data_IF_726430160647
#
_entry.id   IF_726430160647
#
_cell.length_a   1.000
_cell.length_b   1.000
_cell.length_c   1.000
_cell.angle_alpha   90.00
_cell.angle_beta   90.00
_cell.angle_gamma   90.00
#
_symmetry.space_group_name_H-M   'P 1'
#
loop_
_entity.id
_entity.type
_entity.pdbx_description
1 polymer ?
#
# COMPACT_ATOMS: atom_id res chain seq x y z
N UNK A 1 -31.34 -12.09 -56.37
CA UNK A 1 -31.12 -11.50 -55.26
C UNK A 1 -30.89 -11.50 -53.71
N UNK A 2 -31.79 -12.94 -53.17
CA UNK A 2 -31.35 -13.24 -51.82
C UNK A 2 -30.21 -14.00 -51.76
N UNK A 3 -29.27 -14.37 -52.51
CA UNK A 3 -28.04 -15.50 -52.21
C UNK A 3 -26.70 -14.04 -51.98
N UNK A 4 -26.92 -13.16 -52.74
CA UNK A 4 -25.93 -12.15 -52.64
C UNK A 4 -26.18 -11.46 -51.90
N UNK A 5 -27.02 -11.23 -50.76
CA UNK A 5 -27.27 -10.52 -49.63
C UNK A 5 -26.42 -11.56 -48.50
N UNK A 6 -27.01 -12.48 -48.35
CA UNK A 6 -26.17 -13.68 -47.36
C UNK A 6 -25.42 -13.56 -47.70
N UNK A 7 -24.00 -13.58 -49.01
CA UNK A 7 -22.85 -13.99 -48.99
C UNK A 7 -22.20 -12.21 -48.59
N UNK A 8 -22.93 -11.21 -48.55
CA UNK A 8 -22.57 -10.01 -48.20
C UNK A 8 -22.37 -9.84 -46.55
N UNK A 9 -23.37 -10.03 -46.49
CA UNK A 9 -23.51 -10.17 -44.42
C UNK A 9 -22.65 -11.04 -43.79
N UNK A 10 -22.03 -12.66 -44.50
CA UNK A 10 -21.27 -13.44 -44.21
C UNK A 10 -19.85 -12.88 -44.59
N UNK A 11 -19.66 -12.46 -45.21
CA UNK A 11 -18.09 -11.22 -45.59
C UNK A 11 -18.06 -10.20 -44.73
N UNK A 12 -19.10 -9.43 -44.03
CA UNK A 12 -19.16 -8.32 -42.82
C UNK A 12 -18.87 -9.09 -41.91
N UNK A 13 -19.82 -9.64 -41.74
CA UNK A 13 -19.08 -10.40 -39.75
C UNK A 13 -17.83 -11.27 -40.38
N UNK A 14 -17.33 -11.59 -41.21
CA UNK A 14 -15.81 -12.54 -40.92
C UNK A 14 -14.99 -11.38 -40.82
N UNK A 15 -15.06 -9.89 -41.70
CA UNK A 15 -14.18 -8.98 -41.40
C UNK A 15 -14.59 -8.18 -39.97
N UNK A 16 -15.47 -8.13 -38.85
CA UNK A 16 -15.64 -7.68 -37.88
C UNK A 16 -14.79 -8.75 -36.88
N UNK A 17 -14.68 -9.83 -37.33
CA UNK A 17 -14.03 -11.19 -36.52
C UNK A 17 -12.27 -11.12 -36.58
N UNK A 18 -12.31 -10.34 -37.76
CA UNK A 18 -10.80 -10.25 -38.33
C UNK A 18 -10.25 -9.01 -37.53
N UNK A 19 -10.91 -8.12 -37.06
CA UNK A 19 -10.27 -6.61 -36.28
C UNK A 19 -9.82 -7.42 -35.43
N UNK A 20 -8.46 -6.99 -35.39
CA UNK A 20 -7.47 -7.11 -33.87
C UNK A 20 -8.44 -6.45 -33.14
N UNK A 21 -8.81 -7.59 -32.08
CA UNK A 21 -9.33 -7.12 -30.47
C UNK A 21 -7.80 -6.09 -30.37
N UNK A 22 -7.69 -5.27 -30.96
CA UNK A 22 -6.81 -4.12 -29.92
C UNK A 22 -7.22 -4.32 -28.68
N UNK A 23 -6.53 -5.10 -27.93
CA UNK A 23 -6.47 -5.40 -26.43
C UNK A 23 -6.55 -3.77 -26.81
N UNK A 24 -7.46 -2.77 -25.86
CA UNK A 24 -7.35 -1.51 -25.38
C UNK A 24 -6.40 -1.95 -24.13
N UNK A 25 -4.88 -1.58 -24.34
CA UNK A 25 -3.76 -1.24 -23.57
C UNK A 25 -4.60 -0.56 -22.27
N UNK A 26 -5.38 -1.60 -20.95
CA UNK A 26 -5.66 -0.35 -19.94
C UNK A 26 -5.40 0.69 -19.74
N UNK A 27 -5.74 1.50 -19.37
CA UNK A 27 -4.45 2.31 -18.81
C UNK A 27 -3.73 1.64 -17.70
N UNK A 28 -2.90 1.75 -17.50
CA UNK A 28 -1.74 0.70 -16.94
C UNK A 28 -2.05 1.19 -15.31
N UNK A 29 -3.12 0.83 -14.77
CA UNK A 29 -3.43 1.09 -13.57
C UNK A 29 -2.35 0.71 -12.37
N UNK A 30 -1.24 1.83 -12.01
CA UNK A 30 -0.43 1.17 -11.17
C UNK A 30 -1.43 0.51 -9.85
N UNK A 31 -2.75 1.08 -9.49
CA UNK A 31 -3.59 1.17 -8.77
C UNK A 31 -4.31 1.52 -8.44
N UNK A 32 -5.84 1.01 -7.72
CA UNK A 32 -6.69 1.96 -8.76
C UNK A 32 -7.83 1.63 -6.89
N UNK A 33 -8.83 2.47 -6.69
CA UNK A 33 -9.76 2.42 -5.26
C UNK A 33 -11.18 2.81 -6.11
N UNK A 34 -12.09 1.57 -5.25
CA UNK A 34 -13.15 1.85 -5.05
C UNK A 34 -13.98 1.60 -4.02
N UNK A 35 -14.49 2.88 -4.08
CA UNK A 35 -15.23 3.47 -2.30
C UNK A 35 -16.43 2.72 -2.55
N UNK A 36 -17.29 2.21 -3.48
CA UNK A 36 -18.50 1.76 -3.08
C UNK A 36 -18.47 0.38 -2.56
N UNK A 37 -17.50 -0.50 -3.36
CA UNK A 37 -16.95 -1.86 -2.52
C UNK A 37 -15.80 -1.51 -1.58
N UNK A 38 -15.51 -0.64 -0.82
CA UNK A 38 -14.63 -0.69 0.06
C UNK A 38 -13.24 -1.38 -0.60
N UNK A 39 -12.63 -1.33 -1.62
CA UNK A 39 -11.38 -1.97 -1.88
C UNK A 39 -10.73 -1.27 -2.74
N UNK A 40 -9.15 -1.16 -2.16
CA UNK A 40 -7.85 -0.73 -3.05
C UNK A 40 -7.33 -2.13 -4.03
N UNK A 41 -7.18 -1.89 -4.87
CA UNK A 41 -6.01 -3.59 -5.65
C UNK A 41 -5.14 -2.38 -6.30
N UNK A 42 -3.91 -3.24 -6.18
CA UNK A 42 -2.64 -2.96 -6.46
C UNK A 42 -2.16 -4.09 -6.95
N UNK A 43 -1.57 -3.52 -7.91
CA UNK A 43 -0.95 -4.10 -9.50
C UNK A 43 0.56 -3.88 -9.44
N UNK A 44 1.17 -2.79 -8.85
CA UNK A 44 2.78 -2.83 -9.46
C UNK A 44 3.40 -2.15 -8.06
N UNK A 45 5.07 -2.15 -8.28
CA UNK A 45 5.49 -1.89 -6.93
C UNK A 45 5.05 0.46 -6.90
N UNK A 46 4.99 0.97 -8.07
CA UNK A 46 4.52 1.89 -8.02
C UNK A 46 3.13 2.37 -7.54
N UNK A 47 2.35 1.62 -7.75
CA UNK A 47 1.03 1.52 -7.23
C UNK A 47 0.92 1.52 -5.97
N UNK A 48 1.85 0.01 -5.30
CA UNK A 48 1.91 0.20 -3.57
C UNK A 48 2.51 1.35 -3.30
N UNK A 49 3.03 1.75 -3.65
CA UNK A 49 3.85 2.99 -3.09
C UNK A 49 3.32 4.56 -3.14
N UNK A 50 2.21 4.70 -4.05
CA UNK A 50 1.51 5.35 -4.29
C UNK A 50 0.14 5.45 -3.44
N UNK A 51 -0.07 4.20 -2.78
CA UNK A 51 -1.30 3.76 -2.02
C UNK A 51 -0.62 4.02 -0.45
N UNK A 52 0.60 3.70 -0.55
CA UNK A 52 1.25 4.03 0.99
C UNK A 52 1.74 5.41 1.51
N UNK A 53 1.71 6.31 -0.10
CA UNK A 53 2.00 7.47 0.48
C UNK A 53 0.75 8.38 0.65
N UNK A 54 -0.48 7.67 0.04
CA UNK A 54 -1.92 8.69 0.63
C UNK A 54 -2.29 8.19 1.76
N UNK A 55 -1.60 7.14 2.40
CA UNK A 55 -1.98 7.28 4.13
C UNK A 55 -0.96 8.28 4.90
N UNK A 56 0.04 8.64 4.56
CA UNK A 56 1.40 9.11 5.15
C UNK A 56 1.26 10.64 4.46
N UNK A 57 -0.02 11.20 3.64
CA UNK A 57 0.21 12.49 3.08
C UNK A 57 0.54 13.71 4.21
N UNK A 58 1.88 14.38 3.65
CA UNK A 58 2.44 15.03 4.60
C UNK A 58 3.48 14.78 5.96
N UNK A 59 4.19 15.97 6.56
CA UNK A 59 5.30 15.11 7.47
C UNK A 59 4.17 14.74 8.41
N UNK A 60 4.56 13.39 8.80
CA UNK A 60 3.86 12.41 10.12
C UNK A 60 5.12 13.22 11.48
N UNK A 61 4.51 14.22 12.00
CA UNK A 61 4.99 14.97 12.76
C UNK A 61 4.50 14.34 14.53
N UNK A 62 3.75 13.88 14.40
CA UNK A 62 2.48 13.69 15.45
C UNK A 62 2.60 11.76 15.72
N UNK A 63 2.78 11.58 17.25
CA UNK A 63 2.39 10.11 17.08
C UNK A 63 0.58 9.58 17.68
N UNK A 64 0.43 10.49 17.85
CA UNK A 64 -1.28 10.41 17.50
C UNK A 64 -1.68 10.62 15.77
N UNK A 65 -1.09 10.73 15.38
CA UNK A 65 -1.95 10.73 13.76
C UNK A 65 -1.99 9.23 13.23
N UNK A 66 -3.50 9.88 12.68
CA UNK A 66 -4.37 8.46 12.02
C UNK A 66 -4.68 8.51 10.94
N UNK A 67 -4.65 8.01 10.20
CA UNK A 67 -5.67 7.99 8.53
C UNK A 67 -6.33 6.96 8.12
N UNK A 68 -7.61 7.60 8.62
CA UNK A 68 -9.30 6.65 8.79
C UNK A 68 -9.41 6.50 7.14
N UNK A 69 -9.15 7.50 5.98
CA UNK A 69 -9.45 7.24 4.78
C UNK A 69 -9.26 5.64 4.16
N UNK A 70 -9.26 5.04 4.48
CA UNK A 70 -9.48 3.48 4.09
C UNK A 70 -9.58 2.18 5.33
N UNK A 71 -10.63 3.20 6.06
CA UNK A 71 -11.50 2.88 7.32
C UNK A 71 -12.24 1.57 6.36
N UNK A 72 -12.76 0.33 7.02
CA UNK A 72 -13.43 -0.59 6.60
C UNK A 72 -13.30 -0.80 5.28
N UNK A 73 -11.80 -1.11 4.65
CA UNK A 73 -11.39 -1.43 3.18
C UNK A 73 -10.78 -3.05 3.31
N UNK A 74 -10.75 -3.27 1.70
CA UNK A 74 -9.59 -4.64 1.34
C UNK A 74 -9.17 -3.90 0.31
N UNK A 75 -7.27 -4.13 0.85
CA UNK A 75 -6.20 -3.72 -0.11
C UNK A 75 -5.89 -5.09 -0.48
N UNK A 76 -6.47 -5.31 -1.93
CA UNK A 76 -5.83 -6.42 -2.41
C UNK A 76 -4.91 -6.32 -3.62
N UNK A 77 -3.53 -7.67 -2.86
CA UNK A 77 -2.30 -7.28 -4.15
C UNK A 77 -2.90 -8.45 -5.25
N UNK A 78 -2.59 -8.07 -6.29
CA UNK A 78 -3.20 -8.17 -7.61
C UNK A 78 -2.31 -8.83 -8.34
N UNK A 79 -0.73 -8.72 -8.14
CA UNK A 79 0.43 -9.12 -8.85
C UNK A 79 1.66 -9.66 -7.98
N UNK A 80 2.59 -9.96 -8.34
CA UNK A 80 3.94 -10.10 -7.65
C UNK A 80 4.46 -9.00 -7.38
N UNK A 81 5.41 -8.32 -6.30
CA UNK A 81 5.06 -7.05 -6.24
C UNK A 81 7.22 -6.83 -6.01
N UNK A 82 7.99 -6.48 -6.74
CA UNK A 82 9.40 -6.55 -6.81
C UNK A 82 9.60 -5.09 -6.40
N UNK A 83 9.93 -4.14 -5.37
CA UNK A 83 11.14 -3.51 -4.03
C UNK A 83 12.27 -3.09 -4.82
N UNK A 84 12.87 -4.17 -5.75
CA UNK A 84 14.46 -3.72 -5.59
C UNK A 84 14.57 -2.64 -5.86
N UNK A 85 14.06 -1.80 -6.49
CA UNK A 85 14.37 -0.09 -6.81
C UNK A 85 14.21 0.64 -5.84
N UNK A 86 13.87 1.45 -5.65
CA UNK A 86 13.87 2.65 -4.41
C UNK A 86 13.57 1.97 -2.93
N UNK A 87 14.52 2.32 -1.65
CA UNK A 87 14.03 1.71 -0.52
C UNK A 87 12.25 2.37 -0.30
N UNK A 88 11.81 1.02 0.60
CA UNK A 88 10.23 1.31 0.99
C UNK A 88 10.42 2.10 2.48
N UNK A 89 9.85 3.21 2.21
CA UNK A 89 9.12 3.99 3.27
C UNK A 89 7.94 3.51 3.80
N UNK A 90 8.19 3.23 5.37
CA UNK A 90 7.35 2.53 6.22
C UNK A 90 5.69 3.57 6.71
N UNK A 91 4.42 2.54 6.16
CA UNK A 91 3.49 3.31 6.52
C UNK A 91 2.93 3.85 7.61
N UNK A 92 3.43 4.99 8.26
CA UNK A 92 2.96 5.48 9.41
C UNK A 92 1.46 6.02 9.89
N UNK A 93 0.57 5.59 10.40
CA UNK A 93 -0.30 6.19 11.01
C UNK A 93 -1.69 5.63 10.30
N UNK A 94 -1.41 4.15 9.87
CA UNK A 94 -2.66 3.39 9.53
C UNK A 94 -3.87 3.65 10.56
N UNK A 95 -5.03 3.94 10.48
CA UNK A 95 -5.97 3.31 11.21
C UNK A 95 -7.40 2.78 10.54
N UNK A 96 -8.32 2.67 11.60
CA UNK A 96 -9.47 2.19 11.10
C UNK A 96 -9.25 0.53 10.95
N UNK A 97 -10.30 0.15 10.71
CA UNK A 97 -10.18 -1.68 9.78
C UNK A 97 -9.90 -1.85 8.56
N UNK A 98 -8.84 -2.59 8.88
CA UNK A 98 -8.19 -2.63 6.93
C UNK A 98 -7.69 -4.27 6.83
N UNK A 99 -7.91 -4.48 5.86
CA UNK A 99 -7.63 -6.16 5.59
C UNK A 99 -6.84 -5.65 4.52
N UNK A 100 -5.30 -6.32 4.20
CA UNK A 100 -4.59 -6.35 3.58
C UNK A 100 -4.62 -8.21 3.11
N UNK A 101 -5.42 -8.10 1.90
CA UNK A 101 -4.68 -9.50 0.94
C UNK A 101 -3.89 -9.74 -0.29
N UNK A 102 -3.16 -10.56 0.40
CA UNK A 102 -1.91 -10.68 -0.59
C UNK A 102 -2.44 -11.91 -2.04
N UNK A 103 -3.66 -12.24 -1.98
CA UNK A 103 -4.15 -12.90 -2.76
C UNK A 103 -3.48 -14.08 -3.47
N UNK A 104 -2.31 -14.70 -2.31
CA UNK A 104 -1.20 -15.88 -2.42
C UNK A 104 0.44 -15.07 -3.03
N UNK A 105 0.47 -13.93 -3.69
CA UNK A 105 1.14 -13.14 -4.16
C UNK A 105 2.44 -13.03 -3.27
N UNK A 106 3.29 -12.49 -3.95
CA UNK A 106 4.83 -12.40 -2.92
C UNK A 106 4.99 -10.26 -2.77
N UNK A 107 5.60 -10.23 -1.84
CA UNK A 107 5.82 -8.62 -1.74
C UNK A 107 7.92 -8.85 -1.91
N UNK A 108 8.55 -8.80 -2.66
CA UNK A 108 9.87 -9.02 -2.76
C UNK A 108 11.10 -8.07 -2.63
N UNK A 109 12.29 -8.18 -1.68
CA UNK A 109 13.09 -6.83 -2.54
C UNK A 109 13.15 -5.96 -1.31
N UNK A 110 11.91 -5.95 -0.43
CA UNK A 110 11.66 -4.49 0.24
C UNK A 110 13.19 -4.08 1.22
N UNK A 111 13.65 -3.05 0.81
CA UNK A 111 14.42 -2.43 1.77
C UNK A 111 14.42 -1.28 2.48
N UNK A 112 14.34 -1.38 3.76
CA UNK A 112 13.88 0.15 4.44
C UNK A 112 14.97 0.40 5.47
N UNK A 113 15.51 1.18 4.77
CA UNK A 113 16.82 2.30 5.26
C UNK A 113 16.81 3.53 5.61
N UNK A 114 15.40 3.80 5.74
CA UNK A 114 15.11 5.44 5.92
C UNK A 114 14.38 5.39 7.14
N UNK A 115 14.55 6.36 7.37
CA UNK A 115 13.40 7.11 8.83
C UNK A 115 12.98 8.18 8.47
N UNK A 116 11.35 8.15 8.66
CA UNK A 116 10.95 9.42 9.00
C UNK A 116 10.27 9.24 10.41
N UNK A 117 11.25 10.07 11.00
CA UNK A 117 10.88 10.51 13.23
C UNK A 117 9.85 10.87 13.07
N UNK A 118 9.14 10.21 13.70
CA UNK A 118 7.52 10.76 14.25
C UNK A 118 7.94 11.16 15.75
N UNK A 119 7.05 12.15 15.94
CA UNK A 119 7.86 12.96 17.60
C UNK A 119 6.74 13.30 18.66
N UNK A 120 7.00 12.99 19.62
CA UNK A 120 5.51 13.23 20.75
C UNK A 120 6.23 14.20 21.41
N UNK A 121 5.34 16.14 21.47
CA UNK A 121 5.47 16.84 21.81
C UNK A 121 4.69 16.82 22.80
N UNK A 122 5.16 17.15 24.11
CA UNK A 122 4.28 17.73 25.45
C UNK A 122 5.35 18.47 26.17
N UNK A 123 4.24 19.14 27.30
CA UNK A 123 5.16 20.15 28.74
C UNK A 123 5.13 19.92 29.93
N UNK A 124 6.03 20.01 30.61
CA UNK A 124 6.56 19.56 31.65
C UNK A 124 7.22 21.14 32.16
N UNK A 125 6.86 21.45 33.36
CA UNK A 125 7.12 22.76 34.11
C UNK A 125 7.27 23.70 32.98
N UNK A 126 6.20 24.18 31.93
CA UNK A 126 6.38 25.06 31.38
C UNK A 126 7.48 24.91 29.74
N UNK A 127 8.14 24.09 29.92
CA UNK A 127 9.06 23.14 28.88
C UNK A 127 8.39 22.78 27.92
N UNK A 128 8.64 23.05 26.54
CA UNK A 128 8.25 21.62 25.32
C UNK A 128 9.62 20.81 25.39
N UNK A 129 8.46 19.85 25.10
CA UNK A 129 9.86 18.46 24.95
C UNK A 129 9.47 17.70 24.23
N UNK A 130 10.52 17.12 23.38
CA UNK A 130 10.04 15.67 22.45
C UNK A 130 10.75 14.98 22.48
N UNK A 131 10.01 13.46 22.28
CA UNK A 131 10.69 12.38 22.42
C UNK A 131 10.47 11.64 20.62
N UNK A 132 11.76 11.51 20.23
CA UNK A 132 11.80 10.77 18.98
C UNK A 132 11.43 9.33 19.00
N UNK A 133 10.78 9.28 17.54
CA UNK A 133 10.27 7.31 17.32
C UNK A 133 10.89 7.12 16.03
N UNK A 134 11.44 6.21 15.85
CA UNK A 134 11.29 5.33 14.59
C UNK A 134 10.42 4.28 14.33
N UNK A 135 9.94 3.92 13.49
CA UNK A 135 8.64 2.83 13.06
C UNK A 135 9.20 2.50 11.83
N UNK A 136 9.98 0.93 11.66
CA UNK A 136 10.61 0.58 10.69
C UNK A 136 9.76 -0.51 10.40
N UNK A 137 9.40 -0.73 9.53
CA UNK A 137 8.23 -2.07 8.64
C UNK A 137 7.70 -2.04 7.50
N UNK A 138 6.59 -2.88 6.51
CA UNK A 138 5.92 -2.65 5.82
C UNK A 138 4.89 -1.64 6.34
N UNK A 139 4.61 -1.83 7.05
CA UNK A 139 4.17 -1.09 8.03
C UNK A 139 4.45 -0.41 9.27
N UNK A 140 4.79 0.72 9.35
CA UNK A 140 5.76 1.25 10.35
C UNK A 140 4.56 1.59 11.94
N UNK A 141 3.85 2.08 11.52
CA UNK A 141 2.89 2.06 13.02
C UNK A 141 1.45 2.15 12.54
N UNK A 142 0.75 1.43 13.47
CA UNK A 142 -0.85 1.47 13.22
C UNK A 142 -1.39 2.91 14.63
N UNK A 143 -1.94 3.17 14.03
CA UNK A 143 -2.96 4.15 15.10
C UNK A 143 -3.31 3.82 16.29
N UNK A 144 -4.13 4.23 17.44
CA UNK A 144 -4.57 3.29 18.45
C UNK A 144 -6.04 2.78 18.05
N UNK A 145 -6.33 1.78 18.30
CA UNK A 145 -7.95 1.24 18.03
C UNK A 145 -8.33 0.69 16.40
N UNK A 146 -6.90 0.34 15.89
CA UNK A 146 -6.79 -0.09 14.45
C UNK A 146 -6.88 -1.41 14.74
N UNK A 147 -7.92 -2.01 13.46
CA UNK A 147 -8.04 -3.65 13.28
C UNK A 147 -7.54 -3.83 11.75
N UNK A 148 -6.42 -4.01 12.04
CA UNK A 148 -5.57 -4.58 10.73
C UNK A 148 -5.35 -6.07 10.53
N UNK A 149 -5.52 -6.53 9.68
CA UNK A 149 -5.97 -8.17 9.29
C UNK A 149 -4.89 -8.19 7.85
N UNK A 150 -3.33 -8.97 7.63
CA UNK A 150 -2.84 -9.04 6.82
C UNK A 150 -2.88 -10.82 6.34
N UNK A 151 -2.85 -11.06 5.58
CA UNK A 151 -3.59 -12.37 4.78
C UNK A 151 -2.31 -12.80 3.85
N UNK A 152 -2.90 -13.73 3.16
CA UNK A 152 -2.31 -14.84 2.32
C UNK A 152 -1.21 -13.70 1.55
N UNK A 153 -0.35 -13.65 2.20
CA UNK A 153 0.76 -12.22 1.44
C UNK A 153 2.51 -13.00 1.98
N UNK A 154 3.15 -12.95 0.97
CA UNK A 154 4.68 -13.91 1.34
C UNK A 154 5.65 -12.22 1.41
N UNK A 155 6.28 -12.29 2.11
CA UNK A 155 7.53 -11.09 2.25
C UNK A 155 8.59 -11.96 1.73
N UNK A 156 9.75 -11.57 0.61
CA UNK A 156 11.04 -12.47 0.41
C UNK A 156 11.73 -11.46 0.36
N UNK A 157 13.37 -12.07 0.99
CA UNK A 157 14.25 -11.19 0.99
C UNK A 157 14.44 -9.56 1.37
N UNK A 158 13.23 -9.04 1.69
CA UNK A 158 13.03 -8.03 2.68
C UNK A 158 14.51 -7.82 3.78
N UNK A 159 14.51 -6.56 3.49
CA UNK A 159 16.31 -6.02 4.46
C UNK A 159 15.72 -4.69 5.26
N UNK A 160 15.41 -5.03 6.46
CA UNK A 160 14.92 -4.00 7.33
C UNK A 160 16.39 -3.23 8.35
N UNK A 161 16.97 -2.13 8.01
CA UNK A 161 18.17 -1.80 9.08
C UNK A 161 17.79 -0.15 9.43
N UNK A 162 18.10 -0.63 11.13
CA UNK A 162 17.75 0.88 11.40
C UNK A 162 18.91 1.58 11.41
N UNK A 163 19.11 2.51 10.60
CA UNK A 163 20.28 3.70 10.42
C UNK A 163 21.29 3.92 11.27
N UNK A 164 20.22 4.21 12.29
CA UNK A 164 20.90 4.31 13.62
C UNK A 164 20.21 5.93 13.42
N UNK A 165 20.47 6.89 14.62
CA UNK A 165 19.69 8.52 14.80
C UNK A 165 19.52 8.93 16.18
N UNK A 166 19.35 10.39 16.16
CA UNK A 166 18.35 10.93 17.64
C UNK A 166 17.58 10.34 17.63
N UNK A 167 17.13 9.13 17.45
CA UNK A 167 15.45 8.51 17.97
C UNK A 167 15.93 7.91 19.48
N UNK A 168 15.13 8.00 20.27
CA UNK A 168 15.17 7.63 21.57
C UNK A 168 14.83 6.33 21.95
N UNK A 169 13.47 6.41 21.09
CA UNK A 169 12.86 4.67 20.60
C UNK A 169 13.02 4.01 19.09
N UNK A 170 13.26 2.73 19.17
CA UNK A 170 12.83 2.45 17.81
C UNK A 170 12.91 1.22 17.67
N UNK A 171 11.25 0.31 16.77
CA UNK A 171 10.95 -0.70 16.54
C UNK A 171 11.44 -1.21 15.12
N UNK A 172 11.78 -2.31 14.88
CA UNK A 172 11.95 -2.70 13.20
C UNK A 172 11.66 -3.87 13.65
N UNK A 173 10.61 -4.55 12.35
CA UNK A 173 9.72 -5.59 12.04
C UNK A 173 10.14 -5.78 10.10
N UNK A 174 9.88 -6.80 9.59
CA UNK A 174 9.10 -6.78 8.29
C UNK A 174 7.95 -6.68 8.02
N UNK A 175 7.39 -7.32 9.07
CA UNK A 175 5.73 -6.91 8.57
C UNK A 175 4.89 -5.77 9.18
N UNK A 176 4.83 -5.74 10.37
CA UNK A 176 4.58 -4.15 11.61
C UNK A 176 5.59 -4.02 12.62
N UNK A 177 5.63 -2.90 12.43
CA UNK A 177 7.06 -2.31 13.33
C UNK A 177 6.48 -1.93 14.78
N UNK A 178 5.28 -1.37 14.85
CA UNK A 178 4.75 -0.81 16.45
C UNK A 178 3.28 -0.79 16.19
N UNK A 179 2.62 -1.49 17.35
CA UNK A 179 0.94 -0.97 17.02
C UNK A 179 0.50 -1.13 18.85
N UNK A 180 -0.73 -0.23 18.73
CA UNK A 180 -0.54 0.00 20.37
C UNK A 180 -0.72 -1.53 20.79
N UNK A 181 -0.69 -1.98 21.68
CA UNK A 181 -0.94 -3.50 22.98
C UNK A 181 -2.34 -2.84 23.43
N UNK A 182 -3.02 -3.62 22.88
CA UNK A 182 -4.13 -3.79 23.73
C UNK A 182 -3.87 -4.80 25.30
N UNK A 183 -3.46 -3.74 26.20
CA UNK A 183 -3.11 -4.78 27.72
C UNK A 183 -4.08 -5.07 28.44
#
# INVERSE_FOLDING_TARGET
MKKRILASVLVLVMLICLLPVTAIAGENKDWTVNDDEKTVMIYTAEGLRAWAKSITEGPVTDLDYECTRYDDFTVSIEDNIDLSGDAWTSIIGLGGKITIDGNGHTISNMRIEQQENVYNEYEVNGEMHRDWYTFLGFIGHIAYGTRLTIQNITFENAHVQDPGGDSQYSWAAVVVGHGPMDL
#
